data_IF_947026019496
#
_entry.id   IF_947026019496
#
_cell.length_a   1.000
_cell.length_b   1.000
_cell.length_c   1.000
_cell.angle_alpha   90.00
_cell.angle_beta   90.00
_cell.angle_gamma   90.00
#
_symmetry.space_group_name_H-M   'P 1'
#
loop_
_entity.id
_entity.type
_entity.pdbx_description
1 polymer ?
#
# COMPACT_ATOMS: atom_id res chain seq x y z
N UNK A 1 13.04 -45.39 -20.83
CA UNK A 1 12.00 -45.95 -19.57
C UNK A 1 11.52 -44.96 -19.41
N UNK A 2 10.10 -44.35 -19.84
CA UNK A 2 9.47 -43.35 -19.37
C UNK A 2 8.54 -43.79 -18.03
N UNK A 3 8.98 -42.67 -17.25
CA UNK A 3 7.80 -42.17 -16.44
C UNK A 3 6.97 -41.71 -16.46
N UNK A 4 5.62 -41.68 -16.58
CA UNK A 4 4.20 -41.47 -16.13
C UNK A 4 4.18 -40.52 -14.80
N UNK A 5 3.66 -39.70 -14.42
CA UNK A 5 3.58 -39.20 -13.46
C UNK A 5 1.86 -39.17 -13.47
N UNK A 6 1.59 -39.76 -12.88
CA UNK A 6 -0.09 -40.23 -12.79
C UNK A 6 -0.40 -39.08 -11.75
N UNK A 7 -1.49 -37.96 -12.23
CA UNK A 7 -1.98 -37.02 -11.27
C UNK A 7 -3.16 -37.34 -11.22
N UNK A 8 -3.75 -38.06 -10.09
CA UNK A 8 -5.24 -38.25 -10.01
C UNK A 8 -5.72 -36.99 -8.83
N UNK A 9 -6.51 -35.56 -9.64
CA UNK A 9 -7.26 -34.87 -8.94
C UNK A 9 -8.10 -35.86 -7.47
N UNK A 10 -8.44 -35.23 -6.08
CA UNK A 10 -8.85 -35.86 -5.43
C UNK A 10 -10.43 -35.31 -5.62
N UNK A 11 -11.89 -35.73 -5.18
CA UNK A 11 -12.38 -35.87 -5.76
C UNK A 11 -13.41 -34.78 -4.79
N UNK A 12 -14.80 -33.75 -4.62
CA UNK A 12 -15.17 -33.42 -3.40
C UNK A 12 -15.59 -34.47 -2.76
N UNK A 13 -15.49 -35.78 -2.92
CA UNK A 13 -16.41 -36.81 -2.10
C UNK A 13 -15.30 -36.91 -1.33
N UNK A 14 -13.95 -37.42 -1.94
CA UNK A 14 -12.94 -37.44 -1.22
C UNK A 14 -12.75 -36.83 0.24
N UNK A 15 -13.03 -35.37 0.49
CA UNK A 15 -13.13 -34.21 1.35
C UNK A 15 -13.95 -34.14 2.40
N UNK A 16 -15.09 -34.92 1.65
CA UNK A 16 -16.16 -35.24 2.74
C UNK A 16 -15.83 -35.89 3.54
N UNK A 17 -15.32 -37.29 3.00
CA UNK A 17 -15.19 -38.10 3.62
C UNK A 17 -14.47 -37.73 5.16
N UNK A 18 -12.90 -36.86 4.77
CA UNK A 18 -12.24 -36.55 6.22
C UNK A 18 -12.63 -35.80 6.97
N UNK A 19 -14.22 -35.60 6.91
CA UNK A 19 -14.65 -34.38 7.70
C UNK A 19 -15.53 -35.40 8.72
N UNK A 20 -15.88 -36.62 8.39
CA UNK A 20 -16.35 -37.49 9.59
C UNK A 20 -15.05 -38.74 10.09
N UNK A 21 -14.21 -37.87 10.35
CA UNK A 21 -13.48 -39.15 11.03
C UNK A 21 -13.21 -38.27 12.22
N UNK A 22 -13.30 -37.29 12.79
CA UNK A 22 -13.17 -36.87 13.94
C UNK A 22 -14.08 -36.59 15.07
N UNK A 23 -15.31 -37.29 14.77
CA UNK A 23 -16.47 -37.66 16.16
C UNK A 23 -16.29 -38.82 16.83
N UNK A 24 -15.53 -39.60 16.91
CA UNK A 24 -16.04 -40.67 17.51
C UNK A 24 -14.07 -41.05 18.15
N UNK A 25 -14.16 -39.70 19.58
CA UNK A 25 -13.60 -40.30 20.47
C UNK A 25 -13.71 -40.53 21.60
N UNK A 26 -13.49 -41.52 22.18
CA UNK A 26 -13.72 -42.04 23.63
C UNK A 26 -13.76 -41.38 24.73
N UNK A 27 -14.31 -41.00 26.18
CA UNK A 27 -13.83 -40.45 27.43
C UNK A 27 -12.52 -40.78 27.54
N UNK A 28 -12.08 -41.93 26.82
CA UNK A 28 -10.65 -42.73 27.10
C UNK A 28 -10.15 -42.02 26.92
N UNK A 29 -9.71 -42.60 25.41
CA UNK A 29 -9.20 -41.75 24.17
C UNK A 29 -8.86 -40.04 24.44
N UNK A 30 -9.82 -39.46 24.97
CA UNK A 30 -9.86 -37.84 25.38
C UNK A 30 -8.81 -37.62 26.69
N UNK A 31 -8.84 -38.62 27.78
CA UNK A 31 -8.15 -38.52 28.91
C UNK A 31 -6.46 -39.38 28.44
N UNK A 32 -6.61 -39.95 27.70
CA UNK A 32 -5.37 -40.58 27.08
C UNK A 32 -3.96 -39.74 26.63
N UNK A 33 -5.19 -38.99 25.56
CA UNK A 33 -4.36 -37.80 24.83
C UNK A 33 -4.31 -35.95 25.86
N UNK A 34 -5.26 -36.27 26.98
CA UNK A 34 -4.82 -34.97 28.21
C UNK A 34 -3.77 -35.44 28.79
N UNK A 35 -3.10 -36.67 29.36
CA UNK A 35 -2.12 -37.21 29.90
C UNK A 35 -0.94 -37.07 29.05
N UNK A 36 -0.98 -37.27 27.47
CA UNK A 36 0.15 -37.31 26.53
C UNK A 36 0.84 -35.18 26.72
N UNK A 37 -0.57 -34.88 26.54
CA UNK A 37 -0.28 -33.26 26.65
C UNK A 37 0.27 -32.87 28.14
N UNK A 38 -0.13 -33.73 29.13
CA UNK A 38 0.64 -33.41 30.48
C UNK A 38 2.06 -33.76 30.28
N UNK A 39 2.05 -34.90 29.92
CA UNK A 39 3.92 -35.21 30.14
C UNK A 39 4.81 -34.54 29.38
N UNK A 40 4.18 -34.03 28.28
CA UNK A 40 5.10 -32.78 27.44
C UNK A 40 5.66 -31.38 28.10
N UNK A 41 4.26 -31.43 29.43
CA UNK A 41 4.40 -29.68 29.97
C UNK A 41 5.62 -30.31 30.90
N UNK A 42 5.57 -31.62 32.01
CA UNK A 42 6.43 -32.41 32.91
C UNK A 42 7.66 -32.65 32.44
N UNK A 43 8.20 -32.36 31.08
CA UNK A 43 9.72 -32.57 31.42
C UNK A 43 9.93 -31.20 31.95
N UNK A 44 10.96 -30.92 33.37
CA UNK A 44 11.96 -29.93 33.42
C UNK A 44 12.95 -29.40 31.84
N UNK A 45 12.75 -28.43 31.65
CA UNK A 45 13.60 -27.79 30.46
C UNK A 45 15.70 -27.65 31.74
N UNK A 46 16.12 -28.90 31.37
CA UNK A 46 16.93 -29.37 32.59
C UNK A 46 18.39 -28.49 31.41
N UNK A 47 18.07 -27.38 31.12
CA UNK A 47 18.98 -26.10 30.57
C UNK A 47 18.61 -25.06 31.04
N UNK A 48 18.06 -24.97 32.14
CA UNK A 48 17.59 -23.41 32.85
C UNK A 48 19.15 -22.79 33.16
N UNK A 49 20.10 -22.33 32.43
CA UNK A 49 21.33 -21.87 32.98
C UNK A 49 20.60 -20.61 34.17
N UNK A 50 20.76 -20.37 35.29
CA UNK A 50 20.36 -19.53 36.40
C UNK A 50 21.45 -18.02 35.80
N UNK A 51 20.79 -17.57 34.60
CA UNK A 51 21.30 -16.28 34.39
C UNK A 51 21.25 -15.37 35.39
N UNK A 52 22.44 -15.12 36.16
CA UNK A 52 22.95 -14.59 36.94
C UNK A 52 22.33 -12.82 36.69
N UNK A 53 21.21 -12.29 37.36
CA UNK A 53 21.04 -11.28 36.83
C UNK A 53 21.94 -10.55 36.49
N UNK A 54 21.98 -9.98 34.72
CA UNK A 54 23.06 -9.25 34.38
C UNK A 54 22.37 -7.75 33.87
N UNK A 55 22.94 -7.04 35.50
CA UNK A 55 23.00 -5.84 35.59
C UNK A 55 23.83 -5.30 34.33
N UNK A 56 23.41 -4.57 33.33
CA UNK A 56 24.30 -4.54 31.89
C UNK A 56 24.82 -3.46 32.24
N UNK A 57 26.24 -3.21 32.23
CA UNK A 57 27.29 -2.45 32.37
C UNK A 57 27.32 -1.20 31.37
N UNK A 58 27.00 -1.40 30.24
CA UNK A 58 27.21 -0.36 28.88
C UNK A 58 26.42 -0.26 28.65
N UNK A 59 25.81 1.45 27.96
CA UNK A 59 24.62 1.56 26.75
C UNK A 59 24.01 0.62 26.01
N UNK A 60 25.59 0.05 25.42
CA UNK A 60 25.21 -0.98 24.31
C UNK A 60 24.06 -2.09 24.77
N UNK A 61 24.64 -2.56 25.67
CA UNK A 61 24.03 -3.94 26.33
C UNK A 61 22.60 -3.79 26.94
N UNK A 62 22.34 -2.49 27.48
CA UNK A 62 21.10 -2.46 27.92
C UNK A 62 20.06 -2.08 26.60
N UNK A 63 20.60 -1.38 25.65
CA UNK A 63 19.97 -1.80 24.11
C UNK A 63 19.88 -2.90 23.47
N UNK A 64 20.41 -3.92 23.97
CA UNK A 64 20.43 -5.28 22.75
C UNK A 64 19.49 -5.96 24.32
N UNK A 65 19.46 -5.65 25.59
CA UNK A 65 18.79 -6.67 26.44
C UNK A 65 17.01 -6.05 26.18
N UNK A 66 17.04 -4.41 25.91
CA UNK A 66 15.90 -4.15 25.55
C UNK A 66 15.24 -4.22 24.62
N UNK A 67 15.77 -4.56 23.55
CA UNK A 67 15.25 -5.02 22.04
C UNK A 67 15.38 -6.98 22.03
N UNK A 68 15.82 -7.72 23.09
CA UNK A 68 15.34 -9.08 23.58
C UNK A 68 14.01 -8.57 24.21
N UNK A 69 13.63 -8.24 24.94
CA UNK A 69 12.58 -7.63 25.65
C UNK A 69 11.18 -7.40 25.12
N UNK A 70 11.67 -6.51 23.80
CA UNK A 70 10.22 -6.68 22.88
C UNK A 70 10.68 -7.55 22.15
N UNK A 71 11.54 -9.07 21.99
CA UNK A 71 10.72 -9.88 20.80
C UNK A 71 10.69 -10.78 21.95
N UNK A 72 10.10 -10.98 22.93
CA UNK A 72 9.52 -12.09 24.06
C UNK A 72 8.11 -11.22 23.91
N UNK A 73 7.79 -10.21 23.24
CA UNK A 73 6.18 -9.96 23.67
C UNK A 73 5.17 -10.88 22.92
N UNK A 74 4.40 -11.59 23.40
CA UNK A 74 3.47 -12.55 22.89
C UNK A 74 2.85 -11.69 22.01
N UNK A 75 2.55 -11.47 20.43
CA UNK A 75 1.76 -11.31 19.33
C UNK A 75 0.60 -10.57 20.01
N UNK A 76 -0.45 -11.34 20.76
CA UNK A 76 -1.50 -10.84 21.44
C UNK A 76 -1.03 -9.71 22.78
N UNK A 77 -0.21 -9.74 23.35
CA UNK A 77 -0.11 -8.41 24.15
C UNK A 77 0.18 -7.30 23.30
N UNK A 78 0.82 -7.51 22.28
CA UNK A 78 1.23 -6.42 21.08
C UNK A 78 -0.19 -6.07 20.62
N UNK A 79 -0.80 -6.62 20.09
CA UNK A 79 -2.15 -6.14 19.83
C UNK A 79 -3.42 -5.29 20.99
N UNK A 80 -2.90 -5.40 21.76
CA UNK A 80 -3.25 -5.16 23.45
C UNK A 80 -2.82 -3.81 23.50
N UNK A 81 -1.73 -3.96 23.68
CA UNK A 81 -0.98 -2.18 23.92
C UNK A 81 -1.38 -1.35 22.96
N UNK A 82 -1.74 -1.93 21.37
CA UNK A 82 -1.77 -1.44 20.22
C UNK A 82 -2.97 -0.55 20.64
N UNK A 83 -3.83 -1.19 21.15
CA UNK A 83 -5.64 -0.92 21.62
C UNK A 83 -5.56 0.20 22.86
N UNK A 84 -4.84 -0.21 23.40
CA UNK A 84 -4.75 0.83 24.75
C UNK A 84 -3.99 1.99 24.30
N UNK A 85 -2.95 2.46 23.30
CA UNK A 85 -2.90 3.54 23.12
C UNK A 85 -3.66 3.98 21.78
N UNK A 86 -4.34 3.12 20.88
CA UNK A 86 -5.24 3.93 20.41
C UNK A 86 -6.28 4.44 20.81
N UNK A 87 -7.10 4.13 21.96
CA UNK A 87 -7.59 4.21 22.69
C UNK A 87 -7.29 5.70 23.66
N UNK A 88 -6.18 5.87 23.78
CA UNK A 88 -5.41 6.83 24.65
C UNK A 88 -5.15 8.21 24.09
N UNK A 89 -5.18 7.90 22.45
CA UNK A 89 -5.08 9.14 21.45
C UNK A 89 -6.36 9.38 20.87
N UNK A 90 -7.54 8.74 21.20
CA UNK A 90 -9.10 8.73 20.81
C UNK A 90 -9.49 9.63 22.27
N UNK A 91 -8.64 9.63 23.51
CA UNK A 91 -9.58 10.22 24.81
C UNK A 91 -8.39 11.72 24.37
N UNK A 92 -7.35 12.00 23.75
CA UNK A 92 -6.34 13.01 23.97
C UNK A 92 -6.93 13.95 22.78
N UNK A 93 -7.61 13.24 21.55
CA UNK A 93 -8.59 13.95 20.61
C UNK A 93 -9.93 14.88 21.23
N UNK A 94 -10.13 13.76 21.66
CA UNK A 94 -11.31 14.41 22.80
C UNK A 94 -11.10 15.58 23.55
N UNK A 95 -9.79 15.49 24.55
CA UNK A 95 -9.99 16.55 25.31
C UNK A 95 -9.48 17.93 24.50
N UNK A 96 -8.56 17.42 23.46
CA UNK A 96 -8.58 18.79 22.82
C UNK A 96 -9.54 19.34 21.99
N UNK A 97 -10.85 18.58 21.66
CA UNK A 97 -11.69 19.14 20.93
C UNK A 97 -12.39 19.63 22.06
N UNK A 98 -12.43 19.31 22.88
CA UNK A 98 -13.32 20.23 24.47
C UNK A 98 -12.90 20.62 24.86
N UNK A 99 -11.67 21.08 24.68
CA UNK A 99 -10.40 22.21 25.50
C UNK A 99 -10.22 23.44 24.79
N UNK A 100 -11.08 23.05 22.98
CA UNK A 100 -11.10 23.93 22.03
C UNK A 100 -11.44 25.40 22.11
N UNK A 101 -11.03 26.21 21.40
CA UNK A 101 -12.36 27.70 21.35
C UNK A 101 -13.56 27.47 20.50
N UNK A 102 -13.49 26.56 19.79
CA UNK A 102 -14.92 26.17 18.93
C UNK A 102 -15.75 25.88 19.81
N UNK A 103 -15.60 24.38 20.21
CA UNK A 103 -16.23 24.04 21.61
C UNK A 103 -17.02 24.70 22.55
N UNK A 104 -15.73 25.54 23.20
CA UNK A 104 -16.16 26.47 24.12
C UNK A 104 -17.22 27.53 23.37
N UNK A 105 -16.97 27.79 22.39
CA UNK A 105 -18.17 28.99 21.71
C UNK A 105 -19.57 27.95 21.45
N UNK A 106 -19.53 27.19 21.14
CA UNK A 106 -20.13 26.14 21.15
C UNK A 106 -21.38 25.73 21.94
N UNK A 107 -20.84 25.48 23.58
CA UNK A 107 -21.15 25.41 24.53
C UNK A 107 -21.59 27.28 24.84
N UNK A 108 -21.46 27.81 24.84
CA UNK A 108 -22.15 29.37 25.32
C UNK A 108 -23.33 29.51 24.67
N UNK A 109 -22.93 29.26 23.14
CA UNK A 109 -24.40 29.49 22.56
C UNK A 109 -25.15 28.01 22.88
N UNK A 110 -25.46 27.14 22.88
CA UNK A 110 -25.99 26.34 23.36
C UNK A 110 -26.71 26.49 24.55
N UNK A 111 -26.33 26.96 25.70
CA UNK A 111 -26.20 27.78 27.15
C UNK A 111 -27.27 28.76 26.63
N UNK A 112 -27.25 29.70 25.62
CA UNK A 112 -27.73 30.78 25.84
C UNK A 112 -28.73 30.90 24.99
N UNK A 113 -28.98 29.39 24.51
CA UNK A 113 -30.00 29.13 23.99
C UNK A 113 -30.96 28.02 24.77
N UNK A 114 -30.61 27.62 25.57
CA UNK A 114 -31.62 26.84 27.07
C UNK A 114 -32.09 27.75 28.12
N UNK A 115 -31.14 29.51 28.16
CA UNK A 115 -31.61 30.90 28.58
C UNK A 115 -32.63 30.93 28.43
N UNK A 116 -32.79 31.13 26.85
CA UNK A 116 -33.55 31.76 26.03
C UNK A 116 -34.74 30.86 25.22
N UNK A 117 -35.64 30.57 26.52
CA UNK A 117 -36.99 30.03 25.89
C UNK A 117 -37.47 31.38 25.22
N UNK A 118 -37.00 30.97 23.76
CA UNK A 118 -37.72 31.77 22.89
C UNK A 118 -39.25 31.41 22.29
N UNK A 119 -40.13 32.08 22.74
CA UNK A 119 -41.61 31.93 22.21
C UNK A 119 -41.09 32.14 20.86
N UNK A 120 -41.43 31.14 19.98
CA UNK A 120 -41.42 31.62 18.56
C UNK A 120 -42.36 32.23 17.66
N UNK A 121 -41.95 33.24 17.29
CA UNK A 121 -43.19 34.12 16.88
C UNK A 121 -44.05 33.79 15.62
N UNK A 122 -45.10 33.49 15.53
CA UNK A 122 -45.99 32.85 14.24
C UNK A 122 -45.73 32.81 12.91
N UNK A 123 -44.96 34.23 12.80
CA UNK A 123 -44.43 34.61 11.39
C UNK A 123 -43.54 33.36 10.63
N UNK A 124 -42.54 33.39 11.53
CA UNK A 124 -41.41 31.93 10.94
C UNK A 124 -41.77 30.90 10.73
N UNK A 125 -43.34 29.96 11.60
CA UNK A 125 -43.70 29.18 11.49
C UNK A 125 -44.65 29.01 10.00
N UNK A 126 -45.20 29.96 9.44
CA UNK A 126 -45.57 29.94 7.98
C UNK A 126 -44.73 30.12 7.07
N UNK A 127 -43.23 30.64 7.22
CA UNK A 127 -42.21 30.94 6.19
C UNK A 127 -41.90 29.76 6.10
N UNK A 128 -41.51 28.38 7.18
CA UNK A 128 -41.09 27.01 6.71
C UNK A 128 -42.72 26.31 6.02
N UNK A 129 -43.51 26.39 6.47
CA UNK A 129 -44.52 25.61 6.20
C UNK A 129 -44.65 25.56 4.60
N UNK A 130 -44.30 27.18 3.71
CA UNK A 130 -44.37 27.23 2.16
C UNK A 130 -43.84 26.90 1.80
N UNK A 131 -41.57 26.76 2.62
CA UNK A 131 -40.74 26.46 2.15
C UNK A 131 -40.58 24.64 2.21
N UNK A 132 -41.61 23.81 2.63
CA UNK A 132 -41.78 23.20 2.60
C UNK A 132 -43.24 22.54 1.89
N UNK A 133 -44.28 23.53 1.45
CA UNK A 133 -45.24 23.44 0.22
C UNK A 133 -44.38 23.28 -1.12
N UNK A 134 -43.04 24.53 -1.06
CA UNK A 134 -42.13 24.28 -2.34
C UNK A 134 -41.58 23.48 -2.58
N UNK A 135 -40.75 22.79 -1.55
CA UNK A 135 -39.51 21.42 -2.14
C UNK A 135 -40.53 20.16 -2.06
N UNK A 136 -41.84 20.04 -1.88
CA UNK A 136 -42.85 18.91 -1.97
C UNK A 136 -43.65 18.83 -3.66
N UNK A 137 -43.05 19.63 -4.49
CA UNK A 137 -43.10 19.52 -6.02
C UNK A 137 -42.08 18.64 -6.67
N UNK A 138 -42.54 17.30 -5.88
CA UNK A 138 -42.22 16.22 -6.67
C UNK A 138 -43.16 16.24 -7.84
N UNK A 139 -43.53 16.06 -9.09
CA UNK A 139 -44.32 15.76 -9.76
C UNK A 139 -44.39 14.26 -9.80
N UNK A 140 -45.16 13.83 -9.03
CA UNK A 140 -45.35 12.58 -9.42
C UNK A 140 -45.85 11.84 -10.90
N UNK A 141 -46.41 12.86 -11.46
CA UNK A 141 -46.20 12.71 -13.15
C UNK A 141 -45.07 12.71 -14.07
N UNK A 142 -44.15 13.34 -13.46
CA UNK A 142 -42.93 13.43 -14.25
C UNK A 142 -42.20 12.34 -13.88
N UNK A 143 -42.30 11.55 -12.79
CA UNK A 143 -41.92 10.03 -12.51
C UNK A 143 -42.51 9.34 -13.30
N UNK A 144 -43.31 9.16 -13.15
CA UNK A 144 -44.47 8.30 -14.52
C UNK A 144 -44.66 8.34 -15.80
N UNK A 145 -43.98 9.47 -16.19
CA UNK A 145 -43.34 10.00 -17.55
C UNK A 145 -42.12 9.81 -18.15
N UNK A 146 -41.02 10.05 -17.26
CA UNK A 146 -39.67 9.21 -16.96
C UNK A 146 -39.82 7.77 -16.78
N UNK A 147 -40.77 7.12 -16.31
CA UNK A 147 -40.58 5.51 -16.66
C UNK A 147 -41.68 5.20 -17.38
N UNK A 148 -41.95 5.57 -18.36
CA UNK A 148 -42.33 5.75 -19.79
C UNK A 148 -41.34 5.57 -21.08
N UNK A 149 -40.69 6.22 -20.95
CA UNK A 149 -39.40 6.60 -21.95
C UNK A 149 -38.08 5.38 -21.98
N UNK A 150 -38.08 4.46 -20.64
CA UNK A 150 -38.03 2.84 -20.51
C UNK A 150 -38.02 1.83 -20.79
N UNK A 151 -39.26 2.15 -21.63
CA UNK A 151 -39.90 1.22 -22.48
C UNK A 151 -39.54 1.50 -24.19
N UNK A 152 -38.75 1.74 -24.95
CA UNK A 152 -38.62 1.67 -26.35
C UNK A 152 -39.07 -0.06 -26.15
N UNK A 153 -39.33 -0.59 -26.85
CA UNK A 153 -40.00 -1.63 -27.69
C UNK A 153 -39.11 -1.72 -28.33
N UNK A 154 -37.81 -2.81 -28.37
CA UNK A 154 -36.82 -3.59 -28.82
C UNK A 154 -37.30 -4.40 -29.82
N UNK A 155 -38.30 -3.47 -31.12
CA UNK A 155 -37.98 -3.53 -32.61
C UNK A 155 -36.92 -3.60 -33.04
N UNK A 156 -36.40 -5.18 -33.81
CA UNK A 156 -35.52 -5.50 -34.20
C UNK A 156 -35.32 -4.48 -35.63
N UNK A 157 -34.91 -3.32 -35.06
CA UNK A 157 -33.94 -2.10 -36.22
C UNK A 157 -32.51 -2.63 -36.33
N UNK A 158 -32.64 -3.57 -37.92
CA UNK A 158 -31.77 -4.25 -38.43
C UNK A 158 -30.44 -2.90 -38.31
N UNK A 159 -29.66 -2.21 -37.78
CA UNK A 159 -28.92 -1.75 -37.93
C UNK A 159 -27.43 -2.35 -38.26
N UNK A 160 -27.22 -1.57 -39.40
CA UNK A 160 -25.89 -2.36 -40.58
C UNK A 160 -24.90 -1.88 -39.41
N UNK A 161 -24.74 -2.99 -38.60
CA UNK A 161 -23.85 -2.59 -37.35
C UNK A 161 -22.21 -2.95 -38.26
N UNK A 162 -21.56 -2.51 -38.91
CA UNK A 162 -20.05 -2.23 -39.61
C UNK A 162 -19.76 -2.19 -38.16
N UNK A 163 -19.39 -1.47 -37.12
CA UNK A 163 -18.57 -1.35 -36.02
C UNK A 163 -18.80 -2.31 -34.95
N UNK A 164 -20.40 -2.30 -34.82
CA UNK A 164 -20.84 -3.71 -33.81
C UNK A 164 -20.25 -4.92 -34.04
N UNK A 165 -20.22 -5.28 -35.19
CA UNK A 165 -19.50 -6.31 -35.72
C UNK A 165 -17.85 -6.67 -35.22
N UNK A 166 -16.91 -5.57 -35.56
CA UNK A 166 -15.58 -5.46 -35.28
C UNK A 166 -15.68 -5.97 -33.44
N UNK A 167 -16.19 -5.56 -32.68
CA UNK A 167 -16.25 -6.27 -30.87
C UNK A 167 -16.77 -7.34 -31.24
N UNK A 168 -17.88 -7.96 -31.84
CA UNK A 168 -18.45 -9.54 -31.45
C UNK A 168 -17.08 -10.29 -31.94
N UNK A 169 -16.41 -10.07 -33.37
CA UNK A 169 -15.32 -10.90 -33.51
C UNK A 169 -14.13 -10.88 -32.89
N UNK A 170 -14.14 -10.13 -32.11
CA UNK A 170 -12.82 -9.99 -30.86
C UNK A 170 -12.76 -10.63 -29.72
N UNK A 171 -14.35 -11.08 -29.04
CA UNK A 171 -14.90 -11.44 -28.28
C UNK A 171 -14.29 -13.29 -28.87
N UNK A 172 -14.62 -13.67 -30.30
CA UNK A 172 -14.35 -15.03 -30.20
C UNK A 172 -12.81 -15.35 -30.23
N UNK A 173 -11.90 -14.55 -30.87
CA UNK A 173 -10.68 -15.01 -30.78
C UNK A 173 -9.94 -14.34 -29.60
N UNK A 174 -10.60 -14.22 -28.97
CA UNK A 174 -9.73 -13.87 -27.23
C UNK A 174 -8.47 -15.31 -26.59
N UNK A 175 -8.57 -16.18 -27.04
CA UNK A 175 -7.39 -17.02 -26.69
C UNK A 175 -6.02 -16.75 -27.74
N UNK A 176 -6.60 -16.65 -29.04
CA UNK A 176 -5.48 -16.34 -30.25
C UNK A 176 -4.63 -14.99 -29.77
N UNK A 177 -5.19 -13.86 -29.52
CA UNK A 177 -4.75 -12.74 -28.67
C UNK A 177 -3.91 -12.52 -27.78
N UNK A 178 -5.00 -13.85 -26.68
CA UNK A 178 -3.62 -13.97 -26.08
C UNK A 178 -2.30 -14.74 -26.05
N UNK A 179 -2.40 -15.82 -26.82
CA UNK A 179 -1.26 -16.58 -27.15
C UNK A 179 -0.35 -15.93 -28.24
N UNK A 180 -0.67 -14.77 -29.00
CA UNK A 180 0.14 -13.50 -29.89
C UNK A 180 0.92 -12.91 -28.46
N UNK A 181 -0.17 -12.75 -27.54
CA UNK A 181 0.37 -11.59 -26.53
C UNK A 181 1.58 -12.28 -25.64
N UNK A 182 1.12 -13.70 -25.26
CA UNK A 182 1.76 -14.67 -24.36
C UNK A 182 3.29 -14.84 -25.19
N UNK A 183 3.43 -15.23 -26.68
CA UNK A 183 4.77 -15.82 -27.16
C UNK A 183 5.23 -13.92 -27.36
N UNK A 184 5.17 -12.82 -27.66
CA UNK A 184 5.19 -11.59 -27.79
C UNK A 184 6.27 -10.96 -26.08
N UNK A 185 5.19 -11.75 -25.17
CA UNK A 185 5.81 -11.48 -24.16
C UNK A 185 6.60 -12.16 -23.55
N UNK A 186 7.15 -13.49 -24.02
CA UNK A 186 8.50 -14.25 -23.93
C UNK A 186 9.45 -13.82 -24.45
N UNK A 187 9.11 -13.65 -25.86
CA UNK A 187 10.25 -12.91 -26.66
C UNK A 187 10.98 -11.48 -26.08
N UNK A 188 10.47 -10.85 -25.43
CA UNK A 188 10.69 -9.19 -25.35
C UNK A 188 11.58 -9.97 -23.76
N UNK A 189 11.15 -10.70 -22.71
CA UNK A 189 11.71 -11.29 -21.69
C UNK A 189 13.01 -11.89 -21.85
N UNK A 190 13.27 -12.87 -23.36
CA UNK A 190 14.25 -13.93 -23.53
C UNK A 190 15.05 -12.55 -24.07
N UNK A 191 14.62 -11.70 -24.84
CA UNK A 191 15.76 -10.30 -25.24
C UNK A 191 16.45 -9.63 -24.23
N UNK A 192 15.63 -9.24 -23.30
CA UNK A 192 15.95 -9.21 -21.57
C UNK A 192 16.59 -9.52 -21.34
N UNK A 193 16.95 -10.93 -21.06
CA UNK A 193 17.03 -11.68 -20.04
C UNK A 193 18.81 -11.56 -20.00
N UNK A 194 19.40 -11.74 -18.49
CA UNK A 194 21.13 -11.44 -18.64
C UNK A 194 21.93 -12.92 -19.74
N UNK A 195 22.61 -12.90 -20.62
CA UNK A 195 23.45 -13.83 -21.24
C UNK A 195 24.87 -13.68 -20.79
N UNK A 196 25.42 -14.90 -20.90
CA UNK A 196 26.58 -15.60 -20.70
C UNK A 196 27.20 -15.82 -21.94
N UNK A 197 27.76 -15.33 -22.39
CA UNK A 197 28.52 -15.61 -23.66
C UNK A 197 29.55 -16.40 -23.39
N UNK A 198 30.43 -17.28 -23.41
CA UNK A 198 31.12 -18.04 -23.80
C UNK A 198 32.51 -18.03 -24.51
N UNK A 199 33.21 -16.96 -24.72
CA UNK A 199 34.24 -16.67 -25.96
C UNK A 199 35.26 -17.79 -25.46
N UNK A 200 35.85 -18.35 -26.13
CA UNK A 200 36.83 -19.53 -26.22
C UNK A 200 37.87 -18.97 -26.60
N UNK A 201 38.88 -18.37 -26.33
CA UNK A 201 40.10 -18.13 -27.19
C UNK A 201 40.17 -19.23 -28.11
N UNK A 202 40.42 -18.67 -29.49
CA UNK A 202 41.13 -19.73 -30.43
C UNK A 202 42.81 -20.11 -29.62
N UNK A 203 43.25 -21.30 -29.84
CA UNK A 203 44.17 -21.33 -29.39
C UNK A 203 45.14 -21.52 -30.44
N UNK A 204 46.32 -22.37 -30.65
CA UNK A 204 47.49 -22.83 -31.43
C UNK A 204 46.69 -24.17 -32.36
N UNK A 205 46.21 -24.56 -31.39
CA UNK A 205 45.48 -26.26 -32.43
C UNK A 205 44.60 -25.52 -33.10
N UNK A 206 44.26 -24.29 -32.95
CA UNK A 206 43.21 -23.67 -34.36
C UNK A 206 43.61 -23.86 -35.93
N UNK A 207 45.52 -23.70 -36.02
CA UNK A 207 46.18 -23.77 -36.91
C UNK A 207 46.10 -25.15 -37.66
N UNK A 208 45.92 -26.20 -36.26
CA UNK A 208 46.88 -27.31 -36.33
C UNK A 208 45.56 -28.63 -37.00
N UNK A 209 44.68 -27.98 -37.46
CA UNK A 209 43.99 -28.82 -38.59
C UNK A 209 42.51 -28.82 -37.90
N UNK A 210 41.25 -28.96 -38.71
CA UNK A 210 39.78 -29.62 -38.54
C UNK A 210 39.43 -30.47 -37.45
N UNK A 211 40.53 -31.67 -37.15
CA UNK A 211 40.39 -32.76 -36.46
C UNK A 211 40.76 -33.17 -35.37
N UNK A 212 41.18 -31.61 -34.11
CA UNK A 212 41.36 -31.84 -33.11
C UNK A 212 40.45 -30.38 -32.11
N UNK A 213 39.84 -31.32 -31.37
CA UNK A 213 38.92 -30.61 -30.14
C UNK A 213 39.55 -30.03 -29.52
N UNK A 214 38.96 -28.52 -29.15
CA UNK A 214 39.14 -27.23 -28.78
C UNK A 214 38.57 -27.87 -27.11
N UNK A 215 39.69 -27.96 -26.05
CA UNK A 215 39.21 -28.58 -24.48
C UNK A 215 39.05 -27.02 -24.04
N UNK A 216 37.73 -26.84 -23.60
CA UNK A 216 37.50 -25.59 -22.80
C UNK A 216 38.33 -25.16 -21.19
N UNK A 217 39.41 -24.47 -20.92
CA UNK A 217 40.07 -24.28 -19.67
C UNK A 217 39.38 -23.18 -19.39
N UNK A 218 40.08 -22.73 -17.90
CA UNK A 218 39.77 -21.43 -17.33
C UNK A 218 40.77 -20.58 -17.83
N UNK A 219 41.87 -20.60 -18.32
CA UNK A 219 42.63 -20.32 -19.27
C UNK A 219 42.35 -19.53 -20.63
N UNK A 220 41.97 -20.58 -21.33
CA UNK A 220 41.41 -20.27 -22.75
C UNK A 220 39.59 -19.56 -22.76
N UNK A 221 39.29 -19.62 -21.80
CA UNK A 221 37.74 -19.14 -22.02
C UNK A 221 37.33 -17.82 -21.38
N UNK A 222 36.95 -17.08 -22.02
CA UNK A 222 36.57 -15.68 -21.29
C UNK A 222 35.13 -15.84 -21.49
N UNK A 223 34.61 -15.16 -20.48
CA UNK A 223 33.32 -15.12 -19.77
C UNK A 223 32.65 -13.42 -20.15
N UNK A 224 31.85 -13.32 -20.80
CA UNK A 224 31.50 -11.75 -20.87
C UNK A 224 30.32 -12.22 -20.84
N UNK A 225 29.70 -11.19 -19.59
CA UNK A 225 28.06 -11.22 -18.93
C UNK A 225 27.57 -10.18 -19.98
N UNK A 226 26.63 -10.15 -20.53
CA UNK A 226 25.84 -9.24 -20.99
C UNK A 226 24.47 -8.62 -20.01
N UNK A 227 24.57 -7.39 -19.93
CA UNK A 227 23.54 -6.97 -18.75
C UNK A 227 22.45 -6.78 -19.26
N UNK A 228 21.79 -7.77 -18.08
CA UNK A 228 20.17 -8.00 -18.18
C UNK A 228 19.30 -8.32 -17.43
N UNK A 229 17.73 -8.05 -17.00
CA UNK A 229 17.07 -8.10 -16.29
C UNK A 229 16.91 -9.87 -15.97
N UNK A 230 16.99 -10.02 -14.82
CA UNK A 230 16.32 -11.68 -14.29
C UNK A 230 14.78 -11.90 -14.86
N UNK A 231 14.09 -12.62 -15.53
CA UNK A 231 12.48 -12.09 -15.35
C UNK A 231 12.16 -12.59 -14.24
N UNK A 232 12.34 -13.15 -12.95
CA UNK A 232 11.95 -13.03 -11.91
C UNK A 232 11.68 -11.54 -11.50
N UNK A 233 12.79 -10.45 -11.82
CA UNK A 233 13.27 -9.36 -11.09
C UNK A 233 12.24 -7.82 -11.88
N UNK A 234 11.53 -8.69 -12.91
CA UNK A 234 11.50 -7.45 -14.09
C UNK A 234 9.78 -6.99 -12.99
N UNK A 235 9.18 -5.79 -13.67
CA UNK A 235 8.25 -5.59 -12.89
C UNK A 235 6.73 -6.00 -13.51
N UNK A 236 6.72 -6.84 -14.41
CA UNK A 236 5.53 -7.28 -15.45
C UNK A 236 5.73 -8.54 -14.82
N UNK A 237 6.49 -9.45 -14.03
CA UNK A 237 6.21 -10.99 -14.10
C UNK A 237 5.11 -11.32 -13.12
N UNK A 238 4.44 -11.00 -12.28
CA UNK A 238 3.19 -10.95 -11.85
C UNK A 238 1.91 -10.59 -12.45
N UNK A 239 2.36 -9.84 -13.90
CA UNK A 239 0.81 -9.43 -14.78
C UNK A 239 0.93 -10.44 -15.68
N UNK A 240 -0.61 -11.01 -16.25
CA UNK A 240 -0.72 -11.53 -16.93
C UNK A 240 -0.50 -10.90 -18.27
N UNK A 241 -1.13 -9.71 -18.70
CA UNK A 241 -1.91 -9.13 -19.49
C UNK A 241 -1.05 -7.90 -19.56
N UNK A 242 0.20 -7.26 -19.30
CA UNK A 242 1.02 -6.48 -19.32
C UNK A 242 2.32 -7.02 -19.46
N UNK A 243 2.86 -5.91 -20.81
CA UNK A 243 4.37 -6.11 -20.93
C UNK A 243 5.16 -4.34 -20.73
N UNK A 244 6.10 -4.13 -20.16
CA UNK A 244 6.73 -3.25 -19.52
C UNK A 244 8.41 -3.39 -20.45
N UNK A 245 8.05 -2.08 -20.78
CA UNK A 245 9.46 -1.47 -21.60
C UNK A 245 10.48 -0.42 -20.49
N UNK A 246 11.20 -1.83 -20.00
CA UNK A 246 12.23 -1.40 -18.95
C UNK A 246 12.91 -0.46 -19.49
N UNK A 247 13.61 -0.64 -20.65
CA UNK A 247 14.86 -0.05 -21.48
C UNK A 247 14.33 1.73 -22.33
N UNK A 248 13.31 1.98 -21.77
CA UNK A 248 12.88 2.78 -22.49
C UNK A 248 13.54 4.43 -22.28
N UNK A 249 13.94 4.33 -21.02
CA UNK A 249 14.63 5.53 -20.12
C UNK A 249 15.58 5.84 -19.81
N UNK A 250 16.64 5.25 -20.60
CA UNK A 250 17.99 5.41 -21.19
C UNK A 250 18.41 6.97 -21.82
N UNK A 251 17.10 7.52 -22.48
CA UNK A 251 17.81 8.81 -22.75
C UNK A 251 17.33 9.88 -22.10
N UNK A 252 16.71 9.89 -20.39
CA UNK A 252 16.04 10.65 -19.76
C UNK A 252 16.82 11.18 -19.25
N UNK A 253 16.75 13.32 -19.03
CA UNK A 253 17.83 13.97 -18.69
C UNK A 253 18.04 13.34 -17.06
N UNK A 254 18.89 13.02 -16.90
CA UNK A 254 19.31 12.76 -15.59
C UNK A 254 19.31 13.90 -14.21
N UNK A 255 18.08 14.31 -13.56
CA UNK A 255 17.96 15.08 -12.62
C UNK A 255 18.76 14.71 -11.32
N UNK A 256 19.84 15.95 -10.62
CA UNK A 256 20.34 15.24 -9.71
C UNK A 256 19.61 16.13 -8.25
N UNK A 257 19.13 15.12 -7.60
CA UNK A 257 18.62 15.85 -6.12
C UNK A 257 19.10 16.82 -5.91
N UNK A 258 18.43 18.04 -5.40
CA UNK A 258 18.99 19.58 -4.64
C UNK A 258 19.75 18.96 -3.32
N UNK A 259 20.70 19.38 -2.81
CA UNK A 259 20.79 19.67 -1.56
C UNK A 259 20.51 19.60 -0.05
N UNK A 260 20.32 18.54 0.39
CA UNK A 260 19.65 18.83 1.42
C UNK A 260 18.23 18.07 1.32
N UNK A 261 17.96 17.25 0.34
CA UNK A 261 16.34 16.89 0.69
C UNK A 261 17.16 15.28 0.05
N UNK A 262 15.59 14.75 0.85
CA UNK A 262 15.75 13.53 0.23
C UNK A 262 14.66 12.99 -0.40
N UNK A 263 14.98 11.89 -1.70
CA UNK A 263 13.91 12.21 -3.25
C UNK A 263 12.49 12.27 -2.79
N UNK A 264 12.54 11.05 -1.48
CA UNK A 264 10.41 11.50 -1.26
C UNK A 264 10.48 12.78 -0.70
N UNK A 265 11.15 13.23 0.09
CA UNK A 265 10.69 14.85 0.27
C UNK A 265 10.43 15.95 -1.24
N UNK A 266 11.42 15.49 -1.94
CA UNK A 266 11.60 16.49 -3.16
C UNK A 266 10.70 16.24 -4.09
N UNK A 267 10.18 14.84 -4.54
CA UNK A 267 8.85 14.37 -4.87
C UNK A 267 7.31 15.04 -4.40
N UNK A 268 7.42 14.86 -3.24
CA UNK A 268 6.45 15.53 -2.38
C UNK A 268 6.33 16.55 -2.42
N UNK A 269 7.61 17.55 -2.81
CA UNK A 269 7.53 19.00 -3.09
C UNK A 269 7.30 19.34 -4.23
N UNK A 270 7.41 18.81 -5.26
CA UNK A 270 7.38 18.90 -6.90
C UNK A 270 5.70 18.82 -7.12
N UNK A 271 5.29 17.63 -6.63
CA UNK A 271 4.04 17.22 -6.49
C UNK A 271 2.78 18.59 -6.04
N UNK A 272 3.27 19.48 -5.29
CA UNK A 272 2.62 20.85 -4.77
C UNK A 272 2.92 21.53 -6.07
N UNK A 273 1.37 21.51 -6.79
CA UNK A 273 1.74 22.84 -8.15
C UNK A 273 1.16 24.62 -7.63
N UNK A 274 2.70 24.99 -7.34
CA UNK A 274 2.65 26.53 -7.11
C UNK A 274 2.11 27.57 -8.50
N UNK A 275 0.34 27.40 -8.63
CA UNK A 275 -0.36 28.22 -9.74
C UNK A 275 -1.45 28.40 -9.44
N UNK A 276 -1.87 29.86 -9.73
CA UNK A 276 -2.85 30.40 -9.18
C UNK A 276 -3.85 29.35 -9.63
N UNK A 277 -4.25 29.10 -10.98
CA UNK A 277 -5.16 27.97 -11.35
C UNK A 277 -5.56 26.70 -10.23
N UNK A 278 -4.69 26.15 -9.91
CA UNK A 278 -4.52 24.89 -8.38
C UNK A 278 -5.76 25.50 -7.32
N UNK A 279 -5.02 26.58 -7.13
CA UNK A 279 -5.33 26.92 -5.50
C UNK A 279 -6.34 28.49 -5.41
N UNK A 280 -6.58 28.68 -4.66
CA UNK A 280 -7.64 30.07 -3.84
C UNK A 280 -6.11 31.16 -4.08
N UNK A 281 -6.61 32.35 -4.43
CA UNK A 281 -6.02 33.50 -4.76
C UNK A 281 -4.87 34.02 -3.35
N UNK A 282 -5.86 33.31 -2.36
CA UNK A 282 -4.92 33.81 -0.34
C UNK A 282 -4.18 32.96 -0.49
N UNK A 283 -4.22 31.32 -0.92
CA UNK A 283 -3.30 30.77 -0.64
C UNK A 283 -2.20 30.73 -1.93
N UNK A 284 -2.28 31.58 -2.69
CA UNK A 284 -1.45 31.40 -3.94
C UNK A 284 -0.60 32.79 -3.55
N UNK A 285 -0.80 33.79 -3.11
CA UNK A 285 -0.46 34.60 -2.68
C UNK A 285 0.41 34.71 -1.26
N UNK A 286 0.05 33.22 -0.65
CA UNK A 286 0.98 33.03 0.57
C UNK A 286 2.06 32.46 0.26
N UNK A 287 2.33 31.78 -0.65
CA UNK A 287 3.43 30.90 -1.59
C UNK A 287 4.34 32.21 -2.07
N UNK A 288 3.49 33.03 -2.94
CA UNK A 288 4.76 34.44 -3.39
C UNK A 288 5.80 35.33 -2.23
N UNK A 289 4.54 35.71 -1.40
CA UNK A 289 4.60 36.78 -0.69
C UNK A 289 5.75 36.05 0.40
N UNK A 290 6.62 35.22 0.56
CA UNK A 290 7.12 34.89 1.95
C UNK A 290 8.31 34.96 1.43
N UNK A 291 9.09 36.38 1.35
CA UNK A 291 10.06 36.63 0.56
C UNK A 291 10.33 38.18 0.72
N UNK A 292 9.11 38.56 0.81
CA UNK A 292 8.94 40.36 0.31
C UNK A 292 10.06 41.06 1.74
N UNK A 293 11.22 41.57 1.45
CA UNK A 293 12.24 42.16 2.18
C UNK A 293 11.47 42.83 3.59
N UNK A 294 11.62 42.49 4.80
CA UNK A 294 11.36 43.05 5.77
C UNK A 294 12.49 44.80 5.41
N UNK A 295 11.49 45.62 5.61
CA UNK A 295 11.86 47.21 5.66
C UNK A 295 13.08 47.08 6.46
N UNK A 296 13.98 47.64 5.97
CA UNK A 296 15.55 47.97 6.84
C UNK A 296 15.05 48.59 7.81
N UNK A 297 14.76 47.76 9.01
CA UNK A 297 14.89 48.31 10.33
C UNK A 297 16.23 48.74 10.72
N UNK A 298 16.98 49.98 11.11
CA UNK A 298 18.03 50.35 11.80
C UNK A 298 18.10 48.77 12.54
N UNK A 299 19.95 48.39 12.35
CA UNK A 299 19.87 47.70 13.23
C UNK A 299 20.46 47.97 14.43
N UNK A 300 19.68 48.47 15.63
CA UNK A 300 19.49 48.48 16.60
C UNK A 300 19.81 47.56 17.31
N UNK A 301 20.90 48.07 18.38
CA UNK A 301 21.47 46.53 19.11
C UNK A 301 20.59 45.72 19.66
N UNK A 302 20.40 44.30 20.03
CA UNK A 302 19.50 43.57 20.84
C UNK A 302 20.03 44.00 22.03
N UNK A 303 19.82 45.09 22.63
CA UNK A 303 20.21 44.86 24.20
C UNK A 303 19.71 44.41 25.06
N UNK A 304 20.18 42.50 25.25
CA UNK A 304 19.59 41.91 26.22
C UNK A 304 19.59 42.59 27.48
N UNK A 305 18.37 43.20 28.04
CA UNK A 305 18.28 43.72 29.49
C UNK A 305 18.62 42.13 30.13
N UNK A 306 19.99 41.84 30.93
CA UNK A 306 20.14 41.29 32.06
C UNK A 306 19.37 41.74 33.37
N UNK A 307 18.54 41.09 33.85
CA UNK A 307 18.13 41.14 35.27
C UNK A 307 18.81 40.59 36.15
N UNK A 308 19.77 41.85 36.64
CA UNK A 308 21.03 41.04 37.58
C UNK A 308 20.94 41.78 38.86
N UNK A 309 19.76 42.70 39.25
CA UNK A 309 19.39 43.10 40.02
C UNK A 309 18.35 43.41 40.82
N UNK A 310 17.87 41.74 41.34
CA UNK A 310 16.60 41.31 42.42
C UNK A 310 17.60 41.10 43.12
N UNK A 311 18.88 40.44 43.43
CA UNK A 311 19.41 39.71 44.91
C UNK A 311 20.34 40.76 45.77
N UNK A 312 20.08 41.59 46.42
CA UNK A 312 20.70 42.18 47.38
C UNK A 312 19.75 42.30 48.41
#
# INVERSE_FOLDING_TARGET
MSREKNNKLLTLDDLNNQRNIYEDYTKDDQQALRALLQQDIEKPDDQSYKIKTIVPRNELERNMLNSLKNDKKDFIQIANEKVKIAEFDKKMKRIKNIKSRSYRKHLKMSKKRKTNELEVPDHILENISEQKKEKAFYNEEMAAKVGKIMKIDLEESESTDSECDLMKNDSENFDDHLNLFNMEKKEIVDKDKPKEDVNVLPGWGNWGGRTLETIQTSANTIKTFEDGIAPKKRKDFGLSRVIINEKALENNIKVKLPYGFTKSEYEAWLNIPVTRQAYSHKIFDRFIKKGKAKKQVPMDTIEFKSNVDDIL
#
